data_IF_805241410226
#
_entry.id   IF_805241410226
#
_cell.length_a   1.000
_cell.length_b   1.000
_cell.length_c   1.000
_cell.angle_alpha   90.00
_cell.angle_beta   90.00
_cell.angle_gamma   90.00
#
_symmetry.space_group_name_H-M   'P 1'
#
loop_
_entity.id
_entity.type
_entity.pdbx_description
1 polymer ?
#
# COMPACT_ATOMS: atom_id res chain seq x y z
N UNK A 1 -31.68 17.97 -26.93
CA UNK A 1 -31.27 16.57 -26.53
C UNK A 1 -30.03 16.79 -25.23
N UNK A 2 -30.54 16.36 -24.03
CA UNK A 2 -29.92 17.19 -22.60
C UNK A 2 -28.84 15.29 -22.50
N UNK A 3 -27.62 15.89 -23.05
CA UNK A 3 -26.36 15.18 -22.87
C UNK A 3 -26.26 14.94 -20.93
N UNK A 4 -27.18 14.08 -21.14
CA UNK A 4 -26.78 13.34 -19.58
C UNK A 4 -25.25 12.14 -19.61
N UNK A 5 -23.98 13.30 -19.47
CA UNK A 5 -22.83 13.04 -18.72
C UNK A 5 -23.18 12.66 -17.34
N UNK A 6 -23.73 10.51 -17.45
CA UNK A 6 -23.79 10.56 -16.27
C UNK A 6 -22.33 10.21 -15.69
N UNK A 7 -22.27 10.77 -14.13
CA UNK A 7 -21.38 11.24 -13.31
C UNK A 7 -19.88 10.63 -14.05
N UNK A 8 -18.74 11.25 -14.38
CA UNK A 8 -17.21 11.18 -14.20
C UNK A 8 -16.85 11.10 -13.17
N UNK A 9 -17.18 10.54 -12.50
CA UNK A 9 -16.41 10.98 -11.31
C UNK A 9 -15.27 10.09 -11.27
N UNK A 10 -15.64 8.87 -10.75
CA UNK A 10 -14.77 7.69 -10.37
C UNK A 10 -13.00 7.57 -11.97
N UNK A 11 -13.58 7.89 -12.72
CA UNK A 11 -12.54 7.58 -13.51
C UNK A 11 -11.60 9.19 -13.98
N UNK A 12 -12.30 10.22 -13.54
CA UNK A 12 -11.58 11.08 -13.92
C UNK A 12 -10.57 11.40 -12.24
N UNK A 13 -11.36 10.72 -11.25
CA UNK A 13 -10.52 11.01 -9.59
C UNK A 13 -9.61 9.80 -9.43
N UNK A 14 -9.95 8.55 -10.73
CA UNK A 14 -8.64 7.44 -11.08
C UNK A 14 -7.46 8.42 -11.61
N UNK A 15 -7.74 8.69 -12.36
CA UNK A 15 -6.58 9.84 -13.75
C UNK A 15 -5.74 10.58 -12.95
N UNK A 16 -6.34 11.60 -12.34
CA UNK A 16 -5.85 12.15 -11.30
C UNK A 16 -4.78 11.53 -10.14
N UNK A 17 -5.19 10.81 -9.74
CA UNK A 17 -4.53 9.95 -8.25
C UNK A 17 -3.74 9.27 -8.67
N UNK A 18 -3.40 8.85 -10.14
CA UNK A 18 -2.44 8.51 -11.27
C UNK A 18 -1.35 9.33 -11.39
N UNK A 19 -2.18 11.26 -11.93
CA UNK A 19 -0.85 11.86 -11.87
C UNK A 19 -0.05 12.27 -10.29
N UNK A 20 -0.89 12.59 -9.68
CA UNK A 20 -0.13 12.60 -8.25
C UNK A 20 0.95 11.05 -7.82
N UNK A 21 0.57 10.24 -8.22
CA UNK A 21 1.28 9.01 -8.23
C UNK A 21 2.52 8.98 -8.81
N UNK A 22 2.34 9.46 -9.73
CA UNK A 22 3.78 9.58 -10.77
C UNK A 22 4.54 10.84 -10.49
N UNK A 23 3.81 12.21 -9.67
CA UNK A 23 4.22 13.02 -8.91
C UNK A 23 5.29 12.66 -7.68
N UNK A 24 4.93 11.49 -7.40
CA UNK A 24 5.15 11.19 -5.92
C UNK A 24 4.33 11.95 -4.78
N UNK A 25 3.16 12.38 -4.89
CA UNK A 25 2.12 12.80 -4.06
C UNK A 25 1.36 12.14 -3.70
N UNK A 26 1.93 11.12 -3.13
CA UNK A 26 1.19 9.62 -2.34
C UNK A 26 0.10 9.60 -1.82
N UNK A 27 0.49 10.65 -0.91
CA UNK A 27 -0.86 11.10 0.02
C UNK A 27 -2.20 11.55 -0.71
N UNK A 28 -2.06 12.82 -2.03
CA UNK A 28 -3.31 13.01 -2.53
C UNK A 28 -3.51 11.97 -3.58
N UNK A 29 -2.72 10.76 -4.11
CA UNK A 29 -3.22 10.10 -4.82
C UNK A 29 -3.90 9.25 -4.19
N UNK A 30 -3.79 8.65 -2.92
CA UNK A 30 -4.72 7.73 -2.45
C UNK A 30 -6.23 8.34 -2.17
N UNK A 31 -6.31 10.16 -1.06
CA UNK A 31 -7.73 10.63 -1.46
C UNK A 31 -8.06 10.37 -2.40
N UNK A 32 -7.46 10.60 -3.83
CA UNK A 32 -7.96 10.93 -5.01
C UNK A 32 -8.72 9.02 -5.47
N UNK A 33 -7.82 8.04 -5.14
CA UNK A 33 -8.83 6.60 -5.01
C UNK A 33 -9.44 6.36 -4.51
N UNK A 34 -9.74 6.83 -2.89
CA UNK A 34 -10.58 6.75 -1.87
C UNK A 34 -12.16 7.62 -2.62
N UNK A 35 -11.98 9.08 -3.09
CA UNK A 35 -13.35 9.48 -4.07
C UNK A 35 -13.25 8.63 -5.17
N UNK A 36 -12.23 7.45 -6.12
CA UNK A 36 -13.03 7.15 -7.04
C UNK A 36 -13.75 5.47 -6.69
N UNK A 37 -12.92 5.45 -5.88
CA UNK A 37 -13.86 3.83 -4.95
C UNK A 37 -14.89 4.31 -4.79
N UNK A 38 -15.46 5.42 -3.83
CA UNK A 38 -16.50 5.97 -3.55
C UNK A 38 -17.31 6.31 -4.60
N UNK A 39 -17.35 6.92 -5.88
CA UNK A 39 -17.79 7.50 -6.86
C UNK A 39 -18.63 7.09 -7.83
N UNK A 40 -17.84 4.98 -8.15
CA UNK A 40 -17.87 4.47 -9.40
C UNK A 40 -18.02 2.79 -8.72
N UNK A 41 -18.68 1.98 -10.30
CA UNK A 41 -18.55 0.50 -9.30
C UNK A 41 -17.02 -0.12 -8.72
N UNK A 42 -17.35 -0.93 -8.24
CA UNK A 42 -15.53 -1.12 -7.37
C UNK A 42 -14.71 -1.80 -8.49
N UNK A 43 -13.54 -1.15 -8.42
CA UNK A 43 -12.61 -1.15 -9.91
C UNK A 43 -11.40 -2.16 -8.85
N UNK A 44 -11.26 -2.86 -9.22
CA UNK A 44 -9.90 -3.52 -8.78
C UNK A 44 -8.66 -2.81 -8.84
N UNK A 45 -8.66 -2.51 -10.22
CA UNK A 45 -7.37 -1.11 -10.44
C UNK A 45 -7.52 -0.38 -9.43
N UNK A 46 -8.32 0.04 -9.26
CA UNK A 46 -8.45 1.54 -7.60
C UNK A 46 -7.81 1.45 -6.76
N UNK A 47 -8.60 0.08 -6.50
CA UNK A 47 -7.95 -0.91 -5.41
C UNK A 47 -6.23 -0.81 -5.11
N UNK A 48 -6.23 -1.37 -6.44
CA UNK A 48 -4.45 -1.92 -6.33
C UNK A 48 -3.23 -0.67 -6.37
N UNK A 49 -4.03 0.73 -6.90
CA UNK A 49 -3.11 1.69 -7.14
C UNK A 49 -3.07 2.54 -5.83
N UNK A 50 -4.26 2.61 -5.25
CA UNK A 50 -4.16 3.37 -3.57
C UNK A 50 -3.40 2.42 -2.79
N UNK A 51 -3.29 0.76 -3.06
CA UNK A 51 -2.28 0.17 -2.32
C UNK A 51 -1.35 0.08 -2.96
N UNK A 52 -0.60 -0.03 -4.14
CA UNK A 52 0.34 0.53 -4.68
C UNK A 52 1.27 2.01 -3.52
N UNK A 53 0.17 2.92 -3.94
CA UNK A 53 1.01 4.57 -3.31
C UNK A 53 0.70 4.28 -1.45
N UNK A 54 -0.36 3.50 -0.78
CA UNK A 54 -0.29 3.21 0.71
C UNK A 54 1.71 2.21 0.74
N UNK A 55 1.89 1.45 0.15
CA UNK A 55 2.94 1.10 -0.07
C UNK A 55 4.48 1.93 -0.10
N UNK A 56 4.04 2.56 -0.90
CA UNK A 56 5.44 3.75 -1.16
C UNK A 56 5.19 4.95 0.02
N UNK A 57 4.28 5.32 0.90
CA UNK A 57 4.06 5.73 2.32
C UNK A 57 4.94 4.56 3.27
N UNK A 58 5.06 3.45 3.14
CA UNK A 58 5.51 2.41 4.17
C UNK A 58 4.33 2.08 5.01
N UNK A 59 3.09 2.61 4.86
CA UNK A 59 1.98 1.45 5.18
C UNK A 59 1.55 0.54 4.05
N UNK A 60 2.46 -0.99 4.83
CA UNK A 60 2.31 -2.11 4.09
C UNK A 60 1.15 -2.73 4.65
N UNK A 61 0.70 -2.72 5.79
CA UNK A 61 -0.85 -3.46 6.36
C UNK A 61 -1.95 -2.91 5.70
N UNK A 62 -1.70 -1.53 5.11
CA UNK A 62 -3.00 -0.99 4.38
C UNK A 62 -3.00 -1.35 2.85
N UNK A 63 -1.75 -1.11 2.47
CA UNK A 63 -1.48 -1.69 1.15
C UNK A 63 -2.44 -3.31 1.37
N UNK A 64 -1.26 -3.60 1.75
CA UNK A 64 -2.25 -5.43 1.60
C UNK A 64 -3.86 -6.19 1.74
N UNK A 65 -4.52 -4.84 2.57
CA UNK A 65 -5.73 -5.24 2.52
C UNK A 65 -6.08 -4.56 1.22
N UNK A 66 -5.74 -3.68 0.66
CA UNK A 66 -6.07 -2.98 -0.51
C UNK A 66 -6.10 -4.00 -1.66
N UNK A 67 -4.56 -4.24 -1.57
CA UNK A 67 -4.09 -5.42 -2.88
C UNK A 67 -4.93 -6.96 -2.55
N UNK A 68 -5.82 -7.39 -1.74
CA UNK A 68 -6.44 -8.16 -1.49
C UNK A 68 -7.77 -8.24 -1.54
N UNK A 69 -8.75 -6.71 -1.38
CA UNK A 69 -9.45 -6.39 -2.19
C UNK A 69 -9.42 -6.79 -4.07
N UNK A 70 -8.36 -5.89 -4.23
CA UNK A 70 -8.78 -5.99 -5.48
C UNK A 70 -8.56 -7.49 -6.24
N UNK A 71 -7.79 -8.23 -5.48
CA UNK A 71 -7.91 -9.77 -5.96
C UNK A 71 -9.03 -10.54 -6.09
N UNK A 72 -10.19 -10.20 -4.44
CA UNK A 72 -11.05 -10.69 -4.55
C UNK A 72 -12.49 -9.55 -4.80
N UNK A 73 -12.43 -8.64 -6.11
CA UNK A 73 -13.20 -8.03 -6.65
C UNK A 73 -12.60 -9.03 -8.37
N UNK A 74 -11.28 -8.88 -8.42
CA UNK A 74 -11.20 -9.69 -9.88
C UNK A 74 -9.66 -10.09 -9.62
N UNK A 75 -10.29 -11.81 -9.59
CA UNK A 75 -9.11 -12.74 -9.38
C UNK A 75 -8.25 -12.91 -10.55
N UNK A 76 -8.66 -12.43 -11.78
CA UNK A 76 -8.21 -12.79 -12.78
C UNK A 76 -6.22 -11.92 -12.77
N UNK A 77 -6.91 -10.59 -12.39
CA UNK A 77 -5.65 -9.56 -12.66
C UNK A 77 -4.56 -10.06 -11.99
N UNK A 78 -3.67 -10.33 -12.69
CA UNK A 78 -1.89 -10.94 -12.03
C UNK A 78 -1.21 -9.81 -11.71
N UNK A 79 -1.81 -8.76 -11.63
CA UNK A 79 -0.92 -7.48 -10.85
C UNK A 79 -0.96 -7.35 -9.32
N UNK A 80 -2.31 -7.41 -8.87
CA UNK A 80 -2.20 -7.53 -7.62
C UNK A 80 -1.57 -8.66 -6.88
N UNK A 81 -1.91 -9.86 -7.38
CA UNK A 81 -0.35 -11.01 -6.92
C UNK A 81 0.57 -10.57 -6.96
N UNK A 82 1.34 -10.14 -8.35
CA UNK A 82 2.79 -9.48 -7.89
C UNK A 82 3.46 -8.33 -6.73
N UNK A 83 2.10 -7.35 -6.51
CA UNK A 83 2.17 -6.23 -5.55
C UNK A 83 2.28 -6.94 -4.40
N UNK A 84 1.27 -7.89 -4.02
CA UNK A 84 0.85 -9.24 -2.97
C UNK A 84 2.38 -9.39 -2.36
N UNK A 85 2.92 -10.11 -3.43
CA UNK A 85 4.22 -10.70 -3.47
C UNK A 85 5.42 -9.72 -2.85
N UNK A 86 5.49 -8.61 -3.54
CA UNK A 86 6.41 -7.74 -3.21
C UNK A 86 6.17 -6.66 -1.49
N UNK A 87 4.72 -7.10 -1.51
CA UNK A 87 4.39 -6.39 0.06
C UNK A 87 4.85 -7.80 1.25
N UNK A 88 4.44 -8.29 0.96
CA UNK A 88 5.62 -9.84 1.89
C UNK A 88 7.13 -9.58 2.01
N UNK A 89 7.37 -9.61 0.84
CA UNK A 89 8.98 -9.41 0.98
C UNK A 89 9.58 -8.36 1.75
N UNK A 90 9.03 -7.16 1.44
CA UNK A 90 8.86 -5.71 2.11
C UNK A 90 8.42 -6.17 3.73
N UNK A 91 7.69 -6.72 3.89
CA UNK A 91 7.07 -7.26 6.02
C UNK A 91 8.30 -7.53 6.19
N UNK A 92 8.54 -8.59 5.66
CA UNK A 92 9.69 -9.59 6.07
C UNK A 92 11.27 -9.10 6.26
N UNK A 93 11.51 -8.62 5.47
CA UNK A 93 12.83 -7.42 5.53
C UNK A 93 12.43 -6.80 6.75
N UNK A 94 11.40 -5.86 7.01
CA UNK A 94 11.35 -5.41 8.55
C UNK A 94 11.09 -5.81 9.26
N UNK A 95 10.61 -7.19 9.32
CA UNK A 95 10.55 -8.21 10.60
C UNK A 95 12.29 -8.58 10.38
N UNK A 96 13.15 -8.98 9.78
CA UNK A 96 14.44 -9.12 9.89
C UNK A 96 15.20 -8.31 10.51
N UNK A 97 14.81 -6.89 9.95
CA UNK A 97 15.68 -5.93 10.34
C UNK A 97 15.11 -5.50 12.24
N UNK A 98 14.40 -5.59 12.71
CA UNK A 98 13.57 -5.35 13.85
C UNK A 98 13.98 -6.36 14.71
N UNK A 99 14.38 -7.90 14.35
CA UNK A 99 15.31 -8.87 14.52
C UNK A 99 16.45 -8.52 15.17
N UNK A 100 17.09 -8.11 13.98
CA UNK A 100 18.27 -7.77 14.16
C UNK A 100 18.82 -6.54 14.91
N UNK A 101 18.29 -5.88 14.96
CA UNK A 101 18.08 -4.58 15.69
C UNK A 101 17.80 -4.77 17.08
N UNK A 102 17.08 -5.94 17.64
CA UNK A 102 16.87 -6.19 19.20
C UNK A 102 17.99 -6.71 19.71
N UNK A 103 18.58 -7.79 18.56
CA UNK A 103 19.96 -8.54 19.20
C UNK A 103 20.98 -7.34 19.59
N UNK A 104 21.09 -6.27 18.85
CA UNK A 104 21.71 -5.19 18.51
C UNK A 104 21.77 -4.43 19.88
N UNK A 105 20.41 -4.04 20.19
CA UNK A 105 20.21 -3.51 21.82
C UNK A 105 20.16 -4.32 22.43
N UNK A 106 20.35 -5.34 22.74
CA UNK A 106 20.92 -6.29 23.54
C UNK A 106 22.28 -6.08 24.82
N UNK A 107 21.85 -5.36 25.83
CA UNK A 107 23.25 -5.24 26.63
C UNK A 107 24.33 -5.52 26.56
N UNK A 108 25.88 -4.94 26.61
CA UNK A 108 27.01 -5.38 27.39
C UNK A 108 26.76 -6.33 28.40
N UNK A 109 26.94 -7.41 28.75
CA UNK A 109 26.74 -8.34 29.61
C UNK A 109 27.24 -7.51 30.61
N UNK A 110 27.04 -7.30 32.00
CA UNK A 110 27.72 -7.08 33.58
C UNK A 110 29.11 -7.61 33.79
N UNK A 111 30.21 -7.39 33.22
CA UNK A 111 31.45 -8.05 33.75
C UNK A 111 30.74 -8.00 35.15
N UNK A 112 30.54 -9.35 35.47
CA UNK A 112 30.93 -9.91 36.89
C UNK A 112 32.34 -9.75 37.72
N UNK A 113 32.56 -8.77 38.26
CA UNK A 113 33.95 -8.79 39.18
C UNK A 113 34.36 -9.37 39.66
N UNK A 114 35.61 -9.84 39.37
CA UNK A 114 36.53 -11.39 40.36
C UNK A 114 36.81 -10.53 41.38
N UNK A 115 36.48 -11.19 42.36
CA UNK A 115 36.74 -11.06 43.72
C UNK A 115 37.75 -11.71 43.61
N UNK A 116 39.31 -11.94 44.33
CA UNK A 116 40.21 -12.16 44.38
C UNK A 116 40.39 -12.93 45.74
#
# INVERSE_FOLDING_TARGET
>A
MRCTLGPPSGIIFHKRGNAYRSKGDYAKAIADYDAAIKAGPKSAFSYQNRGASKRALGDLDGALADINEAVRIDPSLPQPLISRAVIWRAKGEIERAMRTRRKRSGSPKPRRPSTS
#
